data_IF_425501842307
#
_entry.id   IF_425501842307
#
_cell.length_a   1.000
_cell.length_b   1.000
_cell.length_c   1.000
_cell.angle_alpha   90.00
_cell.angle_beta   90.00
_cell.angle_gamma   90.00
#
_symmetry.space_group_name_H-M   'P 1'
#
loop_
_entity.id
_entity.type
_entity.pdbx_description
1 polymer ?
#
# COMPACT_ATOMS: atom_id res chain seq x y z
N UNK A 1 16.21 -23.34 -10.72
CA UNK A 1 16.33 -23.18 -8.94
C UNK A 1 16.74 -21.59 -8.79
N UNK A 2 15.74 -20.78 -8.43
CA UNK A 2 15.88 -19.72 -8.40
C UNK A 2 16.85 -18.98 -6.43
N UNK A 3 18.08 -18.88 -7.30
CA UNK A 3 18.58 -17.86 -6.09
C UNK A 3 18.14 -16.88 -5.19
N UNK A 4 17.21 -17.18 -4.37
CA UNK A 4 16.52 -16.00 -3.47
C UNK A 4 18.17 -15.82 -2.30
N UNK A 5 19.14 -15.09 -2.96
CA UNK A 5 19.99 -14.44 -2.24
C UNK A 5 19.10 -13.42 -0.84
N UNK A 6 19.16 -14.13 0.25
CA UNK A 6 18.73 -13.08 1.59
C UNK A 6 19.18 -11.89 1.64
N UNK A 7 17.69 -11.81 1.47
CA UNK A 7 17.63 -9.81 1.82
C UNK A 7 19.10 -9.01 2.90
N UNK A 8 19.50 -8.43 1.93
CA UNK A 8 20.57 -7.63 2.58
C UNK A 8 20.26 -6.81 3.38
N UNK A 9 21.42 -7.39 4.69
CA UNK A 9 20.76 -6.18 6.11
C UNK A 9 20.82 -4.62 5.17
N UNK A 10 19.64 -3.81 6.11
CA UNK A 10 20.01 -2.07 5.49
C UNK A 10 19.28 -1.98 3.75
N UNK A 11 19.07 -3.01 3.04
CA UNK A 11 18.23 -2.95 1.46
C UNK A 11 16.92 -2.08 1.62
N UNK A 12 16.35 -1.59 0.94
CA UNK A 12 15.16 -1.70 0.35
C UNK A 12 14.03 -3.03 0.54
N UNK A 13 13.06 -3.20 1.03
CA UNK A 13 12.32 -4.01 0.54
C UNK A 13 12.03 -5.05 -0.70
N UNK A 14 12.47 -6.19 -1.43
CA UNK A 14 12.19 -6.32 -2.30
C UNK A 14 11.42 -6.48 -3.39
N UNK A 15 10.47 -6.40 -3.97
CA UNK A 15 9.15 -6.30 -5.09
C UNK A 15 8.58 -8.11 -4.65
N UNK A 16 7.93 -7.63 -3.85
CA UNK A 16 6.59 -8.81 -3.31
C UNK A 16 6.86 -8.73 -1.55
N UNK A 17 7.71 -7.72 -1.09
CA UNK A 17 8.21 -7.78 0.38
C UNK A 17 9.60 -9.08 0.61
N UNK A 18 9.29 -8.45 2.10
CA UNK A 18 10.66 -9.36 2.53
C UNK A 18 10.26 -10.66 2.85
N UNK A 19 11.20 -11.60 2.35
CA UNK A 19 11.03 -13.21 3.42
C UNK A 19 12.45 -13.53 3.70
N UNK A 20 11.90 -14.54 4.63
CA UNK A 20 10.47 -15.01 5.41
C UNK A 20 9.79 -13.47 5.61
N UNK A 21 8.71 -13.21 5.55
CA UNK A 21 8.29 -12.40 6.40
C UNK A 21 7.93 -12.55 7.71
N UNK A 22 7.59 -11.23 8.45
CA UNK A 22 7.85 -11.15 9.99
C UNK A 22 6.76 -12.17 10.80
N UNK A 23 7.03 -13.10 11.39
CA UNK A 23 6.19 -13.87 12.25
C UNK A 23 5.40 -13.24 13.21
N UNK A 24 4.34 -13.42 13.14
CA UNK A 24 2.78 -12.70 14.43
C UNK A 24 2.84 -14.17 15.12
N UNK A 25 3.00 -13.84 16.58
CA UNK A 25 1.97 -14.84 17.31
C UNK A 25 0.61 -15.01 17.28
N UNK A 26 0.05 -15.97 17.46
CA UNK A 26 -1.23 -15.97 17.07
C UNK A 26 -2.18 -15.06 17.84
N UNK A 27 -1.80 -14.50 19.03
CA UNK A 27 -1.92 -13.21 19.53
C UNK A 27 -2.14 -11.95 18.78
N UNK A 28 -0.92 -11.95 18.40
CA UNK A 28 -0.73 -10.18 17.63
C UNK A 28 -1.49 -10.27 15.72
N UNK A 29 -1.57 -12.09 15.50
CA UNK A 29 -2.23 -11.97 14.28
C UNK A 29 -3.88 -11.91 14.55
N UNK A 30 -4.27 -12.13 15.71
CA UNK A 30 -5.62 -12.01 16.19
C UNK A 30 -5.98 -10.65 16.01
N UNK A 31 -5.15 -9.78 17.04
CA UNK A 31 -5.30 -8.15 17.15
C UNK A 31 -5.10 -7.26 15.88
N UNK A 32 -4.52 -7.90 15.39
CA UNK A 32 -3.92 -7.34 13.68
C UNK A 32 -5.15 -7.65 12.91
N UNK A 33 -5.94 -8.47 12.69
CA UNK A 33 -6.98 -8.62 11.73
C UNK A 33 -8.24 -7.94 12.70
N UNK A 34 -8.51 -8.03 14.06
CA UNK A 34 -9.60 -6.86 14.55
C UNK A 34 -9.38 -5.79 14.12
N UNK A 35 -8.25 -5.38 14.57
CA UNK A 35 -7.78 -3.92 13.89
C UNK A 35 -8.05 -3.88 12.96
N UNK A 36 -7.64 -4.31 11.32
CA UNK A 36 -8.12 -4.29 10.21
C UNK A 36 -9.72 -4.41 9.92
N UNK A 37 -10.30 -4.91 10.42
CA UNK A 37 -12.24 -5.12 10.84
C UNK A 37 -12.58 -4.07 11.03
N UNK A 38 -12.07 -3.42 12.04
CA UNK A 38 -12.33 -1.79 12.31
C UNK A 38 -12.11 -0.70 11.31
N UNK A 39 -11.02 -0.85 11.11
CA UNK A 39 -10.43 -0.01 9.67
C UNK A 39 -11.09 0.23 8.89
N UNK A 40 -11.18 -1.27 8.09
CA UNK A 40 -12.10 -1.77 6.84
C UNK A 40 -13.34 -2.52 7.56
N UNK A 41 -14.72 -1.96 8.28
CA UNK A 41 -15.97 -2.79 8.16
C UNK A 41 -16.55 -3.61 6.49
N UNK A 42 -16.38 -5.30 7.02
CA UNK A 42 -17.37 -5.47 6.03
C UNK A 42 -18.71 -5.20 5.93
N UNK A 43 -19.07 -5.17 4.40
CA UNK A 43 -20.70 -4.82 4.22
C UNK A 43 -20.68 -4.76 2.94
N UNK A 44 -21.75 -4.79 2.66
CA UNK A 44 -22.38 -3.65 1.14
C UNK A 44 -21.71 -5.13 0.09
N UNK A 45 -21.84 -6.26 0.41
CA UNK A 45 -21.12 -7.53 -0.16
C UNK A 45 -19.24 -7.54 -0.14
N UNK A 46 -18.90 -6.85 0.46
CA UNK A 46 -17.61 -7.02 0.83
C UNK A 46 -16.94 -7.61 2.09
N UNK A 47 -16.05 -8.35 2.00
CA UNK A 47 -15.75 -9.44 3.11
C UNK A 47 -14.87 -8.42 4.02
N UNK A 48 -14.91 -8.77 5.20
CA UNK A 48 -13.87 -7.90 6.22
C UNK A 48 -12.09 -8.66 5.65
N UNK A 49 -11.80 -7.46 6.24
CA UNK A 49 -10.06 -7.65 6.29
C UNK A 49 -9.62 -9.30 6.90
N UNK A 50 -10.00 -9.70 7.82
CA UNK A 50 -9.44 -11.02 8.01
C UNK A 50 -10.39 -11.96 7.70
N UNK A 51 -11.21 -12.04 6.76
CA UNK A 51 -11.87 -13.19 5.56
C UNK A 51 -10.76 -13.67 4.24
N UNK A 52 -9.75 -11.96 4.67
CA UNK A 52 -9.21 -12.30 3.17
C UNK A 52 -7.60 -12.23 2.81
N UNK A 53 -7.08 -13.29 4.11
CA UNK A 53 -5.75 -12.98 4.42
C UNK A 53 -4.87 -11.57 4.13
N UNK A 54 -4.89 -10.48 5.17
CA UNK A 54 -4.26 -9.43 4.68
C UNK A 54 -3.20 -9.30 5.10
N UNK A 55 -3.06 -10.22 6.58
CA UNK A 55 -1.61 -10.65 7.32
C UNK A 55 -0.85 -10.93 6.50
N UNK A 56 -0.94 -12.10 5.62
CA UNK A 56 0.38 -12.25 4.59
C UNK A 56 1.19 -11.18 3.49
N UNK A 57 0.58 -9.80 3.62
CA UNK A 57 0.53 -9.40 2.90
C UNK A 57 1.45 -8.19 3.77
N UNK A 58 1.27 -7.67 4.99
CA UNK A 58 1.16 -6.67 6.25
C UNK A 58 2.82 -7.49 6.56
N UNK A 59 2.52 -8.60 7.00
CA UNK A 59 3.94 -9.03 7.65
C UNK A 59 5.07 -9.24 6.75
N UNK A 60 4.67 -9.43 5.43
CA UNK A 60 6.12 -9.34 4.55
C UNK A 60 6.64 -7.90 3.67
N UNK A 61 5.88 -6.61 4.67
CA UNK A 61 6.14 -4.95 4.10
C UNK A 61 6.80 -4.95 5.49
N UNK A 62 6.10 -5.40 6.74
CA UNK A 62 7.00 -4.68 8.22
C UNK A 62 8.54 -5.09 7.92
N UNK A 63 9.08 -4.17 7.94
CA UNK A 63 11.20 -3.99 8.57
C UNK A 63 11.39 -5.35 9.87
N UNK A 64 12.30 -6.58 9.15
CA UNK A 64 12.45 -6.95 10.13
C UNK A 64 13.80 -6.29 11.32
N UNK A 65 13.75 -7.13 12.70
CA UNK A 65 14.66 -6.82 13.25
C UNK A 65 15.95 -5.98 13.26
N UNK A 66 16.34 -5.49 13.68
CA UNK A 66 17.62 -4.92 13.62
C UNK A 66 17.94 -3.87 12.60
N UNK A 67 17.27 -3.85 11.41
CA UNK A 67 17.06 -2.74 10.11
C UNK A 67 16.48 -1.71 10.43
N UNK A 68 16.46 -0.32 9.82
CA UNK A 68 16.09 0.60 9.67
C UNK A 68 14.32 0.77 9.04
N UNK A 69 13.44 0.96 9.35
CA UNK A 69 12.13 1.23 8.96
C UNK A 69 11.74 2.45 7.80
N UNK A 70 12.81 2.48 6.82
CA UNK A 70 12.80 3.90 5.82
C UNK A 70 12.11 3.93 4.56
N UNK A 71 11.68 2.77 4.65
CA UNK A 71 10.47 2.35 3.44
C UNK A 71 8.95 2.04 3.45
N UNK A 72 8.12 2.38 3.26
CA UNK A 72 7.14 2.30 3.43
C UNK A 72 6.64 0.67 3.85
N UNK A 73 5.80 0.33 4.91
CA UNK A 73 4.81 1.72 5.23
C UNK A 73 5.49 1.78 6.38
N UNK A 74 7.14 1.85 6.61
CA UNK A 74 7.86 2.46 8.04
C UNK A 74 7.14 1.75 8.94
N UNK A 75 7.05 0.65 9.49
CA UNK A 75 6.77 -0.28 10.16
C UNK A 75 7.57 -1.18 10.73
N UNK A 76 8.56 -0.75 11.89
CA UNK A 76 9.98 -2.04 12.07
C UNK A 76 8.95 -3.34 13.30
N UNK A 77 9.79 -4.36 12.90
CA UNK A 77 9.06 -5.61 13.53
C UNK A 77 9.18 -5.43 15.43
N UNK A 78 9.94 -4.99 16.01
CA UNK A 78 9.98 -4.75 17.12
C UNK A 78 8.94 -4.13 17.68
N UNK A 79 9.05 -2.34 17.31
CA UNK A 79 7.84 -2.12 17.49
C UNK A 79 6.69 -2.11 17.33
N UNK A 80 6.61 -2.64 16.15
CA UNK A 80 4.87 -3.59 15.51
C UNK A 80 4.39 -4.13 16.83
N UNK A 81 5.16 -5.20 16.96
CA UNK A 81 4.57 -6.56 17.70
C UNK A 81 4.05 -6.17 19.18
N UNK A 82 5.32 -4.89 19.36
CA UNK A 82 5.45 -4.29 20.94
C UNK A 82 3.62 -3.36 21.00
N UNK A 83 3.12 -2.64 19.94
CA UNK A 83 2.12 -2.40 20.13
C UNK A 83 1.13 -2.96 19.98
N UNK A 84 0.72 -4.08 19.23
CA UNK A 84 -0.01 -5.18 18.90
C UNK A 84 0.08 -5.87 20.49
N UNK A 85 0.97 -6.15 20.85
CA UNK A 85 0.75 -6.80 22.15
C UNK A 85 0.68 -5.62 23.28
N UNK A 86 0.42 -4.54 22.92
CA UNK A 86 -0.04 -3.68 23.96
C UNK A 86 -1.76 -3.41 23.72
N UNK A 87 -2.04 -3.34 22.93
CA UNK A 87 -3.65 -3.72 22.44
C UNK A 87 -4.19 -5.12 23.13
N UNK A 88 -3.55 -5.89 22.99
CA UNK A 88 -3.41 -7.45 23.64
C UNK A 88 -5.30 -7.82 23.71
N UNK A 89 -5.46 -8.61 24.88
CA UNK A 89 -6.53 -9.63 24.64
C UNK A 89 -7.92 -8.63 25.41
N UNK A 90 -7.69 -7.25 25.76
CA UNK A 90 -8.25 -6.59 26.33
C UNK A 90 -9.03 -6.10 25.06
N UNK A 91 -8.39 -5.72 24.09
CA UNK A 91 -8.91 -4.68 22.53
C UNK A 91 -10.19 -6.41 21.96
N UNK A 92 -8.94 -7.60 22.25
CA UNK A 92 -10.14 -8.88 21.08
C UNK A 92 -11.15 -9.05 22.04
N UNK A 93 -11.27 -8.84 23.58
CA UNK A 93 -12.83 -9.20 24.17
C UNK A 93 -13.71 -7.76 23.98
N UNK A 94 -12.68 -6.78 23.34
CA UNK A 94 -13.59 -5.32 23.23
C UNK A 94 -14.89 -5.61 22.29
N UNK A 95 -16.01 -4.72 22.82
CA UNK A 95 -16.75 -4.69 21.65
C UNK A 95 -16.82 -3.53 20.37
N UNK A 96 -17.44 -3.68 19.02
CA UNK A 96 -16.81 -2.70 18.35
C UNK A 96 -16.69 -1.45 18.48
N UNK A 97 -17.51 -1.13 19.07
CA UNK A 97 -17.19 0.37 19.73
C UNK A 97 -16.35 0.51 20.67
N UNK A 98 -16.50 -0.12 21.51
CA UNK A 98 -15.30 -0.20 22.81
C UNK A 98 -13.79 0.15 21.57
N UNK A 99 -13.12 -1.09 20.83
CA UNK A 99 -12.21 -0.65 19.94
C UNK A 99 -12.09 0.28 19.04
N UNK A 100 -13.32 0.75 18.59
CA UNK A 100 -13.27 2.00 18.02
C UNK A 100 -12.48 3.16 18.55
N UNK A 101 -13.04 3.51 19.89
CA UNK A 101 -12.78 4.01 21.18
C UNK A 101 -11.37 3.72 21.05
N UNK A 102 -10.26 2.44 21.46
CA UNK A 102 -9.16 2.73 21.73
C UNK A 102 -8.33 2.97 20.44
N UNK A 103 -8.94 2.65 19.08
CA UNK A 103 -8.39 2.67 18.26
C UNK A 103 -7.98 4.83 17.43
N UNK A 104 -9.23 5.12 18.31
CA UNK A 104 -9.09 6.41 17.51
C UNK A 104 -8.16 6.83 19.36
N UNK A 105 -8.11 6.93 20.04
CA UNK A 105 -7.06 6.87 20.84
C UNK A 105 -5.66 6.83 20.52
N UNK A 106 -5.63 5.66 19.81
CA UNK A 106 -3.85 5.27 19.49
C UNK A 106 -4.12 6.26 17.57
N UNK A 107 -4.94 6.63 17.21
CA UNK A 107 -5.04 7.84 16.41
C UNK A 107 -4.33 8.78 17.18
N UNK A 108 -5.10 9.13 18.10
CA UNK A 108 -4.75 11.02 18.80
C UNK A 108 -3.16 10.73 19.15
N UNK A 109 -2.65 9.73 19.80
CA UNK A 109 -1.44 9.42 20.87
C UNK A 109 -0.72 8.99 19.93
N UNK A 110 -0.39 8.18 19.11
CA UNK A 110 0.49 7.85 18.33
C UNK A 110 0.25 7.86 16.60
N UNK A 111 0.09 9.10 15.93
CA UNK A 111 -1.24 9.28 14.68
C UNK A 111 0.25 9.00 13.66
N UNK A 112 1.49 9.11 13.93
CA UNK A 112 2.67 8.04 12.67
C UNK A 112 2.31 6.66 12.72
N UNK A 113 2.08 5.79 13.68
CA UNK A 113 2.06 4.58 14.06
C UNK A 113 1.07 4.37 13.21
N UNK A 114 -0.45 5.35 13.86
CA UNK A 114 -1.56 4.74 13.17
C UNK A 114 -1.86 5.13 12.06
N UNK A 115 -1.21 6.05 11.20
CA UNK A 115 -1.39 6.29 9.95
C UNK A 115 -0.42 4.94 8.90
N UNK A 116 0.66 4.90 9.44
CA UNK A 116 1.36 3.63 8.95
C UNK A 116 0.10 2.50 8.95
N UNK A 117 -0.04 1.93 9.76
CA UNK A 117 -0.98 0.99 10.54
C UNK A 117 -2.30 0.66 9.25
N UNK A 118 -3.29 1.89 9.08
CA UNK A 118 -4.14 2.65 8.20
C UNK A 118 -3.43 1.86 7.08
N UNK A 119 -2.75 2.64 6.69
CA UNK A 119 -1.89 2.86 4.71
C UNK A 119 -1.71 0.87 4.26
N UNK A 120 -0.90 0.50 5.27
CA UNK A 120 -0.92 -0.67 5.40
C UNK A 120 -1.86 -2.03 4.57
N UNK A 121 -2.75 -1.22 5.72
CA UNK A 121 -4.10 -2.21 5.80
C UNK A 121 -4.87 -1.94 5.05
N UNK A 122 -5.13 -0.81 4.19
CA UNK A 122 -5.46 -0.47 3.13
C UNK A 122 -5.11 -1.15 1.46
N UNK A 123 -3.35 -1.17 1.68
CA UNK A 123 -3.31 -1.42 0.45
C UNK A 123 -3.03 -3.18 0.23
N UNK A 124 -3.28 -3.63 1.93
CA UNK A 124 -3.30 -4.77 1.64
C UNK A 124 -4.60 -5.35 1.53
N UNK A 125 -6.03 -5.08 1.88
CA UNK A 125 -7.28 -5.40 1.30
C UNK A 125 -7.25 -5.17 0.19
N UNK A 126 -7.07 -4.21 -0.21
CA UNK A 126 -7.32 -3.76 -1.93
C UNK A 126 -6.59 -4.43 -3.11
N UNK A 127 -5.36 -5.04 -2.66
CA UNK A 127 -4.88 -5.70 -3.26
C UNK A 127 -5.03 -7.32 -3.69
N UNK A 128 -6.32 -7.62 -2.59
CA UNK A 128 -6.69 -9.19 -2.55
C UNK A 128 -7.34 -9.36 -3.68
N UNK A 129 -7.27 -10.68 -4.30
CA UNK A 129 -8.42 -11.33 -5.34
C UNK A 129 -9.99 -10.75 -5.41
N UNK A 130 -10.15 -11.65 -4.12
CA UNK A 130 -11.12 -11.14 -3.68
C UNK A 130 -12.31 -9.81 -3.54
N UNK A 131 -11.38 -9.39 -2.97
CA UNK A 131 -11.92 -7.74 -3.03
C UNK A 131 -11.87 -7.05 -4.42
N UNK A 132 -10.92 -7.45 -5.11
CA UNK A 132 -11.07 -7.10 -6.59
C UNK A 132 -12.39 -7.48 -7.40
N UNK A 133 -12.67 -8.84 -7.19
CA UNK A 133 -13.58 -9.31 -7.39
C UNK A 133 -14.66 -8.59 -7.06
N UNK A 134 -15.11 -8.35 -6.04
CA UNK A 134 -16.33 -7.71 -5.32
C UNK A 134 -16.59 -6.45 -6.06
N UNK A 135 -15.04 -5.71 -5.93
CA UNK A 135 -15.07 -4.03 -6.71
C UNK A 135 -15.88 -4.56 -7.95
N UNK A 136 -15.33 -5.69 -9.12
CA UNK A 136 -15.63 -5.25 -10.50
C UNK A 136 -17.35 -5.83 -10.60
N UNK A 137 -17.90 -6.38 -9.05
CA UNK A 137 -18.91 -6.84 -10.14
C UNK A 137 -19.95 -6.01 -9.08
N UNK A 138 -19.88 -5.08 -7.88
CA UNK A 138 -20.43 -4.20 -6.87
C UNK A 138 -20.64 -2.63 -7.85
N UNK A 139 -19.20 -2.39 -7.91
CA UNK A 139 -19.04 -0.81 -8.39
C UNK A 139 -19.23 -0.42 -9.91
N UNK A 140 -19.97 -0.06 -10.47
CA UNK A 140 -19.81 0.39 -11.36
C UNK A 140 -18.55 1.00 -12.32
N UNK A 141 -18.37 1.50 -11.29
CA UNK A 141 -16.93 2.51 -11.53
C UNK A 141 -15.32 1.52 -11.19
N UNK A 142 -15.77 0.38 -10.72
CA UNK A 142 -14.77 -0.69 -10.83
C UNK A 142 -14.54 -1.63 -11.79
N UNK A 143 -15.11 -1.65 -12.59
CA UNK A 143 -15.76 -2.70 -13.61
C UNK A 143 -14.49 -3.49 -14.16
N UNK A 144 -13.65 -1.78 -14.45
CA UNK A 144 -12.42 -2.43 -15.11
C UNK A 144 -10.99 -2.11 -14.19
N UNK A 145 -11.58 -2.00 -13.12
CA UNK A 145 -10.32 -2.43 -11.82
C UNK A 145 -9.38 -3.90 -11.99
N UNK A 146 -8.65 -4.01 -12.72
CA UNK A 146 -7.44 -4.87 -12.84
C UNK A 146 -6.38 -5.28 -11.60
N UNK A 147 -6.57 -6.37 -10.78
CA UNK A 147 -4.97 -6.76 -9.84
C UNK A 147 -3.57 -6.53 -10.91
N UNK A 148 -2.92 -6.15 -10.72
CA UNK A 148 -1.43 -6.11 -11.52
C UNK A 148 -1.58 -6.80 -12.75
N UNK A 149 -1.01 -6.35 -14.16
CA UNK A 149 -1.56 -6.61 -15.49
C UNK A 149 -1.41 -7.90 -15.97
N UNK A 150 -0.50 -8.92 -15.12
CA UNK A 150 -0.22 -9.84 -15.20
C UNK A 150 -1.14 -11.08 -15.29
N UNK A 151 -0.72 -12.21 -16.03
CA UNK A 151 0.22 -12.89 -17.10
C UNK A 151 0.61 -11.71 -18.23
N UNK A 152 -0.57 -10.90 -18.76
CA UNK A 152 0.32 -10.04 -20.14
C UNK A 152 0.64 -8.93 -19.74
N UNK A 153 0.76 -8.52 -18.77
CA UNK A 153 0.99 -6.66 -18.54
C UNK A 153 0.15 -5.64 -19.08
N UNK A 154 0.83 -4.96 -19.39
CA UNK A 154 0.57 -3.68 -20.69
C UNK A 154 1.27 -4.09 -22.31
N UNK A 155 1.23 -5.87 -22.09
CA UNK A 155 1.86 -6.05 -23.49
C UNK A 155 0.26 -5.59 -24.62
N UNK A 156 -0.65 -5.71 -24.17
CA UNK A 156 -1.65 -5.51 -25.41
C UNK A 156 -2.45 -4.17 -25.61
N UNK A 157 -1.58 -3.16 -24.68
CA UNK A 157 -1.88 -2.19 -24.62
C UNK A 157 -0.63 -0.97 -24.93
N UNK A 158 0.67 -0.88 -24.94
CA UNK A 158 1.82 -0.49 -25.42
C UNK A 158 1.43 -0.63 -26.96
N UNK A 159 0.99 0.29 -27.61
CA UNK A 159 1.63 -0.17 -29.13
C UNK A 159 3.15 0.14 -29.22
N UNK A 160 3.80 -0.69 -30.08
CA UNK A 160 5.41 -0.90 -30.25
C UNK A 160 5.87 0.94 -30.54
N UNK A 161 7.28 1.13 -29.80
CA UNK A 161 7.96 2.22 -30.00
C UNK A 161 7.95 2.19 -31.56
N UNK A 162 7.18 3.67 -31.89
CA UNK A 162 7.75 4.43 -33.54
C UNK A 162 9.12 4.48 -33.44
N UNK A 163 9.70 3.66 -33.90
CA UNK A 163 11.56 3.85 -34.44
C UNK A 163 11.75 4.65 -35.51
N UNK A 164 10.44 5.14 -36.14
CA UNK A 164 11.07 5.89 -37.42
C UNK A 164 10.22 7.01 -36.72
N UNK A 165 9.38 7.34 -35.62
CA UNK A 165 9.46 8.60 -35.38
C UNK A 165 10.44 8.69 -34.24
N UNK A 166 11.06 7.96 -33.63
CA UNK A 166 12.31 8.08 -32.34
C UNK A 166 13.50 8.81 -33.18
N UNK A 167 13.66 8.23 -34.60
CA UNK A 167 14.35 8.56 -35.37
C UNK A 167 14.79 9.94 -35.92
N UNK A 168 13.26 10.35 -35.68
CA UNK A 168 13.50 11.85 -36.63
C UNK A 168 13.06 12.58 -35.70
N UNK A 169 12.90 12.29 -34.18
CA UNK A 169 12.18 13.15 -33.19
C UNK A 169 14.50 13.08 -32.27
N UNK A 170 15.01 14.82 -33.10
CA UNK A 170 16.05 14.86 -32.59
C UNK A 170 15.58 15.30 -31.09
N UNK A 171 16.16 14.96 -29.86
CA UNK A 171 15.83 15.58 -28.61
C UNK A 171 17.11 16.77 -28.57
N UNK A 172 16.55 18.07 -28.49
CA UNK A 172 17.49 18.97 -28.46
C UNK A 172 17.64 19.56 -26.36
N UNK A 173 18.80 19.40 -26.06
CA UNK A 173 18.81 20.16 -24.51
C UNK A 173 19.15 21.27 -24.50
N UNK A 174 18.20 21.73 -24.21
CA UNK A 174 18.46 23.90 -23.72
C UNK A 174 18.88 23.62 -22.08
N UNK A 175 19.69 24.61 -21.77
CA UNK A 175 20.44 24.15 -20.16
C UNK A 175 19.18 25.38 -19.75
N UNK A 176 18.72 24.90 -18.51
CA UNK A 176 17.66 25.78 -17.52
C UNK A 176 18.07 27.38 -18.10
N UNK A 177 19.00 27.79 -17.33
CA UNK A 177 19.67 29.04 -17.99
C UNK A 177 19.65 29.89 -18.75
N UNK A 178 19.35 28.69 -20.38
CA UNK A 178 18.79 29.66 -21.66
C UNK A 178 17.21 29.72 -21.91
N UNK A 179 16.83 28.98 -20.96
CA UNK A 179 15.06 29.22 -21.17
C UNK A 179 14.73 30.09 -20.87
N UNK A 180 14.19 31.16 -22.00
CA UNK A 180 13.42 32.59 -21.41
C UNK A 180 11.90 32.73 -21.57
N UNK A 181 11.20 32.85 -20.64
CA UNK A 181 9.64 33.18 -20.30
C UNK A 181 9.30 33.58 -21.68
N UNK A 182 8.27 32.75 -22.21
CA UNK A 182 7.89 33.63 -23.20
C UNK A 182 6.31 34.63 -22.61
N UNK A 183 6.10 34.90 -23.44
CA UNK A 183 4.57 36.05 -23.01
C UNK A 183 3.87 35.85 -23.28
N UNK A 184 3.07 35.10 -22.38
CA UNK A 184 1.44 34.53 -22.76
C UNK A 184 0.72 35.20 -23.67
N UNK A 185 0.42 34.70 -24.96
CA UNK A 185 -1.10 35.56 -25.31
C UNK A 185 -1.79 36.09 -24.41
N UNK A 186 -2.68 37.02 -24.68
CA UNK A 186 -3.57 38.01 -24.33
C UNK A 186 -4.97 36.81 -23.57
N UNK A 187 -5.31 36.05 -25.03
CA UNK A 187 -6.43 35.18 -24.30
C UNK A 187 -6.31 33.96 -23.59
N UNK A 188 -5.34 33.93 -23.54
CA UNK A 188 -4.38 32.68 -22.20
C UNK A 188 -4.31 33.33 -20.60
N UNK A 189 -4.46 34.83 -21.08
CA UNK A 189 -4.01 35.62 -19.59
C UNK A 189 -5.43 35.07 -19.12
N UNK A 190 -6.39 35.30 -19.23
CA UNK A 190 -7.81 35.40 -19.04
C UNK A 190 -8.34 33.77 -18.20
N UNK A 191 -7.56 33.28 -18.43
CA UNK A 191 -8.16 31.60 -17.47
C UNK A 191 -7.68 31.38 -16.63
N UNK A 192 -6.52 32.44 -15.86
CA UNK A 192 -5.97 32.30 -14.87
C UNK A 192 -6.27 33.36 -13.30
N UNK A 193 -7.74 33.86 -14.07
CA UNK A 193 -7.96 34.74 -12.80
C UNK A 193 -9.14 34.36 -11.81
#
# INVERSE_FOLDING_TARGET
MVDLKLSAAGGKPPLGGWLPPVRLTDRQAAVLNAVADELIPGGAGFPPPSEVDVLSFITRYVTPAGQDAKWFPFLGEDDFKARLDKLGDGFLQATSAERVTVLTGLERDEPDFFGHMRDVVYYAYYSRPAVVHMMNRTLRAGQDYRLSPQPYGYTDVMDDWDDELLARVRGSYRRTAEVRRVELPAHLREASS
#
